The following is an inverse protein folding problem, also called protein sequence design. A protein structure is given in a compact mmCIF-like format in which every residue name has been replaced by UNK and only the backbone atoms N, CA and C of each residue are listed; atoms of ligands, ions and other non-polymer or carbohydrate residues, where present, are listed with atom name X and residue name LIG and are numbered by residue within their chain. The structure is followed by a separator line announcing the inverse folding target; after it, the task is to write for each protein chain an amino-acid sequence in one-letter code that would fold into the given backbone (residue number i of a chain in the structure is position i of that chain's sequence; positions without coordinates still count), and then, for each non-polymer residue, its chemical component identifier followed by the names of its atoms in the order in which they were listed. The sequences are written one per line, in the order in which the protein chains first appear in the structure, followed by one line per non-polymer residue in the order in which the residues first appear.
data_IF_206115008636
#
_entry.id   IF_206115008636
#
_cell.length_a   1.000
_cell.length_b   1.000
_cell.length_c   1.000
_cell.angle_alpha   90.00
_cell.angle_beta   90.00
_cell.angle_gamma   90.00
#
_symmetry.space_group_name_H-M   'P 1'
#
loop_
_entity.id
_entity.type
_entity.pdbx_description
1 polymer ?
#
# COMPACT_ATOMS: atom_id res chain seq x y z
N UNK A 1 22.22 20.06 -12.79
CA UNK A 1 21.59 19.94 -11.68
C UNK A 1 20.80 18.75 -11.90
N UNK A 2 20.80 17.73 -11.06
CA UNK A 2 20.35 16.37 -11.06
C UNK A 2 18.43 16.90 -11.06
N UNK A 3 17.98 16.67 -12.63
CA UNK A 3 16.59 16.15 -12.77
C UNK A 3 16.21 14.61 -12.27
N UNK A 4 16.75 13.95 -11.39
CA UNK A 4 16.67 12.54 -11.05
C UNK A 4 15.25 11.75 -11.09
N UNK A 5 15.01 12.79 -9.70
CA UNK A 5 13.66 12.90 -9.21
C UNK A 5 12.74 12.89 -9.55
N UNK A 6 11.89 12.15 -10.34
CA UNK A 6 10.69 12.21 -11.08
C UNK A 6 9.54 11.57 -9.79
N UNK A 7 8.39 11.93 -9.66
CA UNK A 7 7.84 11.80 -9.08
C UNK A 7 7.21 10.41 -9.31
N UNK A 8 6.93 10.34 -10.52
CA UNK A 8 7.07 8.71 -10.74
C UNK A 8 7.75 7.37 -10.27
N UNK A 9 8.96 7.74 -9.73
CA UNK A 9 9.31 7.35 -8.57
C UNK A 9 9.03 6.99 -7.84
N UNK A 10 8.38 7.20 -6.92
CA UNK A 10 7.51 6.75 -5.27
C UNK A 10 7.23 5.89 -5.36
N UNK A 11 5.99 5.43 -6.14
CA UNK A 11 5.66 4.07 -5.92
C UNK A 11 6.02 3.06 -6.00
N UNK A 12 6.90 2.90 -7.67
CA UNK A 12 7.62 2.18 -8.04
C UNK A 12 8.58 1.91 -6.67
N UNK A 13 9.55 2.75 -6.38
CA UNK A 13 10.46 2.16 -5.33
C UNK A 13 9.37 2.17 -4.20
N UNK A 14 8.46 1.81 -3.39
CA UNK A 14 7.51 2.12 -2.31
C UNK A 14 7.40 0.55 -2.62
N UNK A 15 6.77 -0.04 -4.27
CA UNK A 15 6.97 -1.15 -4.71
C UNK A 15 7.85 -2.37 -4.15
N UNK A 16 8.80 -1.70 -4.92
CA UNK A 16 10.41 -2.14 -4.73
C UNK A 16 10.52 -2.66 -3.57
N UNK A 17 10.15 -1.90 -2.83
CA UNK A 17 10.38 -2.25 -0.82
C UNK A 17 9.79 -2.91 -0.17
N UNK A 18 8.23 -2.87 -0.88
CA UNK A 18 7.29 -4.14 -0.12
C UNK A 18 8.08 -5.47 -0.73
N UNK A 19 8.00 -5.51 -1.86
CA UNK A 19 8.27 -6.80 -2.75
C UNK A 19 9.49 -7.25 -2.13
N UNK A 20 10.74 -6.86 -1.99
CA UNK A 20 11.83 -6.73 -1.22
C UNK A 20 11.98 -7.59 0.16
N UNK A 21 10.65 -6.97 0.75
CA UNK A 21 10.20 -7.25 2.16
C UNK A 21 9.63 -8.74 1.98
N UNK A 22 8.43 -8.52 1.18
CA UNK A 22 8.02 -10.41 1.43
C UNK A 22 8.67 -11.05 0.54
N UNK A 23 9.49 -11.33 -0.52
CA UNK A 23 10.46 -11.93 -1.08
C UNK A 23 11.31 -12.56 -0.15
N UNK A 24 12.07 -11.24 0.95
CA UNK A 24 13.24 -11.60 2.10
C UNK A 24 12.70 -12.47 2.62
N UNK A 25 11.23 -12.26 3.53
CA UNK A 25 10.67 -13.31 4.48
C UNK A 25 10.22 -14.40 3.57
N UNK A 26 9.77 -15.02 2.82
CA UNK A 26 9.43 -15.73 1.98
C UNK A 26 10.85 -17.00 1.42
N UNK A 27 11.39 -16.10 1.34
CA UNK A 27 12.89 -16.73 0.71
C UNK A 27 13.36 -17.26 1.97
N UNK A 28 13.32 -16.68 2.85
CA UNK A 28 13.99 -17.41 3.94
C UNK A 28 13.82 -18.22 4.19
N UNK A 29 11.93 -18.57 4.44
CA UNK A 29 11.46 -19.55 5.09
C UNK A 29 11.16 -21.03 4.04
N UNK A 30 11.76 -20.65 2.85
CA UNK A 30 11.50 -21.71 1.88
C UNK A 30 12.90 -22.32 1.91
N UNK A 31 14.01 -21.29 2.33
CA UNK A 31 15.53 -21.89 2.22
C UNK A 31 15.67 -22.32 3.25
N UNK A 32 14.78 -22.43 4.51
CA UNK A 32 14.91 -23.11 6.11
C UNK A 32 14.52 -24.28 5.99
N UNK A 33 13.90 -24.86 4.91
CA UNK A 33 13.09 -26.56 4.57
C UNK A 33 11.69 -25.91 4.72
N UNK A 34 10.90 -24.88 5.12
CA UNK A 34 9.46 -24.57 5.27
C UNK A 34 9.17 -25.22 6.76
N UNK A 35 9.72 -24.82 7.75
CA UNK A 35 9.71 -24.95 8.77
C UNK A 35 8.20 -25.01 9.41
N UNK A 36 7.59 -25.50 10.05
CA UNK A 36 6.18 -25.19 11.28
C UNK A 36 6.49 -24.24 12.33
N UNK A 37 6.11 -22.83 12.03
CA UNK A 37 6.23 -21.66 13.32
C UNK A 37 5.25 -21.65 13.80
N UNK A 38 6.32 -20.93 15.27
CA UNK A 38 5.24 -20.91 16.42
C UNK A 38 4.38 -19.90 15.83
N UNK A 39 3.13 -19.99 16.01
CA UNK A 39 2.14 -19.15 15.40
C UNK A 39 1.12 -19.68 14.40
N UNK A 40 1.69 -20.62 13.05
CA UNK A 40 1.01 -21.63 12.57
C UNK A 40 0.01 -22.53 13.12
N UNK A 41 -1.20 -22.43 12.84
CA UNK A 41 -2.51 -23.53 13.23
C UNK A 41 -1.68 -24.91 13.09
N UNK A 42 -2.30 -25.75 13.82
CA UNK A 42 -1.89 -27.48 13.85
C UNK A 42 -1.88 -28.21 12.22
N UNK A 43 -2.50 -27.58 11.29
CA UNK A 43 -3.04 -27.92 10.22
C UNK A 43 -2.63 -27.36 8.98
N UNK A 44 -1.97 -25.83 8.90
CA UNK A 44 -1.69 -24.71 8.28
C UNK A 44 0.08 -25.61 7.74
N UNK A 45 -0.59 -26.11 6.15
CA UNK A 45 0.91 -26.38 5.41
C UNK A 45 1.77 -25.28 4.83
N UNK A 46 1.31 -23.65 4.83
CA UNK A 46 1.88 -23.10 3.96
C UNK A 46 2.42 -21.40 5.19
N UNK A 47 3.00 -21.31 5.55
CA UNK A 47 3.21 -19.84 6.90
C UNK A 47 2.51 -18.68 5.91
N UNK A 48 2.27 -18.18 6.82
CA UNK A 48 1.33 -16.56 6.19
C UNK A 48 2.82 -15.96 6.63
N UNK A 49 2.73 -14.54 6.01
CA UNK A 49 3.84 -13.53 6.48
C UNK A 49 4.02 -13.34 7.33
N UNK A 50 2.84 -13.18 8.28
CA UNK A 50 2.65 -12.58 9.47
C UNK A 50 3.69 -13.52 10.31
N UNK A 51 3.35 -14.94 10.13
CA UNK A 51 3.96 -15.92 10.77
C UNK A 51 5.22 -15.85 10.78
N UNK A 52 6.17 -15.46 9.51
CA UNK A 52 7.40 -15.56 9.25
C UNK A 52 8.08 -13.88 9.91
N UNK A 53 7.01 -13.17 9.73
CA UNK A 53 7.11 -11.85 10.27
C UNK A 53 7.22 -11.75 11.96
N UNK A 54 6.90 -12.65 12.82
CA UNK A 54 6.91 -12.85 14.04
C UNK A 54 8.19 -13.41 14.59
N UNK A 55 9.02 -13.84 13.66
CA UNK A 55 10.08 -14.65 14.02
C UNK A 55 11.27 -13.45 13.92
N UNK A 56 12.25 -14.07 14.19
CA UNK A 56 13.55 -13.17 14.09
C UNK A 56 14.07 -12.04 12.95
N UNK A 57 12.89 -12.39 12.15
CA UNK A 57 12.69 -11.40 10.98
C UNK A 57 11.88 -10.34 11.18
N UNK A 58 11.09 -10.41 12.79
CA UNK A 58 10.46 -8.82 12.44
C UNK A 58 11.15 -7.69 12.51
N UNK A 59 12.49 -8.07 12.80
CA UNK A 59 13.03 -6.39 12.33
C UNK A 59 13.08 -5.77 10.80
N UNK A 60 13.17 -6.95 9.88
CA UNK A 60 12.94 -6.66 8.52
C UNK A 60 11.31 -6.48 8.02
N UNK A 61 10.39 -6.78 8.62
CA UNK A 61 8.99 -6.46 8.49
C UNK A 61 8.72 -5.51 9.13
N UNK A 62 9.09 -4.67 10.08
CA UNK A 62 9.00 -3.58 10.56
C UNK A 62 9.41 -2.29 9.86
N UNK A 63 11.15 -2.80 9.30
CA UNK A 63 11.58 -1.67 8.06
C UNK A 63 11.28 -1.60 7.22
N UNK A 64 10.76 -2.48 6.44
CA UNK A 64 10.37 -2.85 5.27
C UNK A 64 8.61 -2.06 4.92
N UNK A 65 8.08 -2.38 5.81
CA UNK A 65 6.81 -1.61 6.29
C UNK A 65 6.40 -0.33 6.16
N UNK A 66 7.44 0.05 7.47
CA UNK A 66 7.60 1.52 7.74
C UNK A 66 8.25 2.39 6.47
N UNK A 67 9.47 2.06 5.34
CA UNK A 67 9.71 2.10 3.92
C UNK A 67 8.89 2.68 3.14
N UNK A 68 7.66 1.70 3.07
CA UNK A 68 6.96 1.66 2.00
C UNK A 68 5.60 2.34 2.41
N UNK A 69 5.21 2.26 3.22
CA UNK A 69 4.08 2.90 4.05
C UNK A 69 4.55 4.45 3.85
N UNK A 70 5.49 5.15 4.24
CA UNK A 70 5.99 6.16 4.46
C UNK A 70 6.35 7.06 2.79
N UNK A 71 6.65 5.90 1.60
CA UNK A 71 6.60 6.42 0.54
C UNK A 71 5.45 6.66 0.05
N UNK A 72 4.73 5.75 0.00
CA UNK A 72 3.36 5.41 -0.39
C UNK A 72 2.58 6.46 -0.07
N UNK A 73 2.24 7.00 1.51
CA UNK A 73 1.71 7.81 1.57
C UNK A 73 2.65 9.02 1.07
N UNK A 74 3.50 9.37 0.61
CA UNK A 74 4.45 10.59 0.07
C UNK A 74 3.92 10.64 -1.22
N UNK A 75 3.12 9.71 -1.66
CA UNK A 75 2.67 9.24 -3.59
C UNK A 75 1.38 10.55 -3.29
N UNK A 76 0.47 10.28 -2.51
CA UNK A 76 -0.07 10.94 -2.67
C UNK A 76 -0.35 12.60 -1.78
N UNK A 77 0.48 12.75 -0.74
CA UNK A 77 1.11 14.39 -0.39
C UNK A 77 1.83 15.29 -2.13
N UNK A 78 2.63 14.34 -2.48
CA UNK A 78 3.46 14.94 -3.98
C UNK A 78 2.76 14.95 -4.90
N UNK A 79 1.20 14.14 -4.93
CA UNK A 79 0.35 14.65 -6.55
C UNK A 79 -0.33 15.36 -6.03
N UNK A 80 -0.85 15.84 -4.42
CA UNK A 80 -1.64 17.11 -4.02
C UNK A 80 -0.84 17.69 -4.42
N UNK A 81 0.55 17.85 -4.11
CA UNK A 81 1.16 19.04 -4.06
C UNK A 81 1.55 19.63 -5.83
N UNK A 82 1.30 18.99 -6.63
CA UNK A 82 2.07 19.01 -7.69
C UNK A 82 0.85 19.74 -8.96
N UNK A 83 -0.59 19.33 -7.81
CA UNK A 83 -1.89 19.43 -8.69
C UNK A 83 -2.14 21.03 -8.22
N UNK A 84 -1.39 21.35 -6.86
CA UNK A 84 -1.28 23.17 -6.55
C UNK A 84 -0.31 23.63 -7.49
N UNK A 85 0.41 22.76 -7.43
CA UNK A 85 1.83 23.78 -8.56
C UNK A 85 1.58 24.02 -10.07
N UNK A 86 0.38 23.16 -10.60
CA UNK A 86 0.25 23.37 -11.97
C UNK A 86 0.56 22.33 -12.96
N UNK A 87 1.57 21.07 -12.24
CA UNK A 87 2.45 20.40 -13.33
C UNK A 87 1.32 19.05 -13.53
N UNK A 88 0.50 18.93 -12.94
CA UNK A 88 -0.76 17.62 -12.82
C UNK A 88 -2.17 18.74 -12.70
N UNK A 89 -3.06 17.83 -14.20
CA UNK A 89 -4.08 18.36 -13.67
C UNK A 89 -4.89 18.85 -12.38
N UNK A 90 -4.93 19.85 -12.72
CA UNK A 90 -5.57 21.17 -11.24
C UNK A 90 -7.02 20.25 -11.25
N UNK A 91 -7.46 20.69 -10.14
CA UNK A 91 -8.52 19.81 -9.43
C UNK A 91 -9.80 21.10 -9.72
N UNK A 92 -10.50 21.15 -10.97
CA UNK A 92 -11.45 21.86 -11.01
C UNK A 92 -13.07 22.03 -10.23
N UNK A 93 -13.03 20.65 -9.51
CA UNK A 93 -14.16 20.94 -8.41
C UNK A 93 -13.89 20.66 -7.18
N UNK A 94 -14.51 20.93 -5.81
CA UNK A 94 -14.07 21.11 -4.13
C UNK A 94 -14.42 19.66 -4.18
N UNK A 95 -14.90 19.19 -5.19
CA UNK A 95 -15.56 17.26 -4.94
C UNK A 95 -14.45 16.79 -5.37
N UNK A 96 -13.48 16.51 -6.40
CA UNK A 96 -12.20 16.05 -6.47
C UNK A 96 -11.16 16.40 -5.20
N UNK A 97 -11.32 17.94 -4.95
CA UNK A 97 -10.11 18.26 -3.50
C UNK A 97 -10.84 17.10 -2.55
N UNK A 98 -11.78 17.13 -1.96
CA UNK A 98 -12.05 16.12 -0.91
C UNK A 98 -11.89 15.03 -1.00
N UNK A 99 -12.29 14.41 -2.58
CA UNK A 99 -11.39 12.66 -2.32
C UNK A 99 -10.28 12.82 -2.26
N UNK A 100 -9.31 13.17 -2.91
CA UNK A 100 -7.74 13.23 -2.88
C UNK A 100 -7.84 13.67 -1.03
N UNK A 101 -8.30 14.80 -0.56
CA UNK A 101 -7.74 14.61 0.98
C UNK A 101 -8.32 13.29 1.95
N UNK A 102 -9.36 12.64 1.56
CA UNK A 102 -10.05 11.67 2.03
C UNK A 102 -9.10 10.45 1.82
N UNK A 103 -8.87 10.05 0.39
CA UNK A 103 -7.91 9.24 -0.26
C UNK A 103 -6.41 9.07 0.59
N UNK A 104 -5.91 10.56 0.80
CA UNK A 104 -4.43 10.81 2.01
C UNK A 104 -5.01 10.44 3.03
N UNK A 105 -5.83 11.14 3.82
CA UNK A 105 -6.14 10.57 4.92
C UNK A 105 -6.68 8.68 5.68
N UNK A 106 -7.19 8.28 4.84
CA UNK A 106 -7.46 6.62 4.72
C UNK A 106 -6.07 6.17 4.36
N UNK A 107 -5.50 6.44 3.37
CA UNK A 107 -3.94 5.98 3.10
C UNK A 107 -2.79 6.06 4.67
N UNK A 108 -3.02 7.08 5.45
CA UNK A 108 -2.63 7.50 6.53
C UNK A 108 -2.74 5.99 7.62
N UNK A 109 -4.18 6.13 7.73
CA UNK A 109 -4.94 5.15 8.52
C UNK A 109 -4.33 3.80 8.17
N UNK A 110 -4.53 3.65 7.27
CA UNK A 110 -3.84 2.21 6.44
C UNK A 110 -2.51 1.84 6.88
N UNK A 111 -1.40 2.69 6.99
CA UNK A 111 -0.08 2.86 7.42
C UNK A 111 0.52 2.34 8.54
N UNK A 112 -0.58 3.13 9.59
CA UNK A 112 -0.41 2.80 10.99
C UNK A 112 -1.51 1.84 11.30
N UNK A 113 -1.94 1.26 10.61
CA UNK A 113 -2.65 -0.34 10.15
C UNK A 113 -1.86 -1.43 10.71
N UNK A 114 -0.76 -0.55 9.43
CA UNK A 114 0.68 -2.00 9.14
C UNK A 114 1.66 -1.86 9.74
N UNK A 115 2.09 -0.63 10.74
CA UNK A 115 3.40 -0.42 11.38
C UNK A 115 2.70 -0.96 12.83
N UNK A 116 1.31 -1.13 12.92
CA UNK A 116 1.15 -1.24 14.17
C UNK A 116 1.09 -2.94 14.42
N UNK A 117 0.44 -3.22 13.47
CA UNK A 117 0.47 -5.12 12.98
C UNK A 117 1.96 -5.60 13.36
N UNK A 118 2.92 -4.86 12.07
CA UNK A 118 4.19 -5.42 12.22
C UNK A 118 4.73 -5.35 13.72
N UNK A 119 4.45 -4.51 14.52
CA UNK A 119 5.25 -4.28 16.02
C UNK A 119 4.60 -5.35 16.87
N UNK A 120 3.03 -5.15 16.92
CA UNK A 120 1.74 -6.95 17.34
C UNK A 120 2.41 -7.78 17.28
N UNK A 121 3.35 -8.82 18.00
CA UNK A 121 3.62 -10.15 17.84
C UNK A 121 2.13 -10.93 18.10
N UNK A 122 2.40 -11.92 16.87
CA UNK A 122 1.49 -12.67 16.65
C UNK A 122 1.08 -13.15 17.89
N UNK A 123 1.79 -14.18 18.65
CA UNK A 123 1.69 -15.01 19.72
C UNK A 123 1.36 -14.78 20.92
N UNK A 124 1.10 -13.39 21.31
CA UNK A 124 0.33 -12.77 22.59
C UNK A 124 -0.46 -11.44 22.58
N UNK A 125 -0.52 -11.60 21.42
CA UNK A 125 -1.88 -10.12 20.93
C UNK A 125 -3.09 -10.51 20.02
N UNK A 126 -2.73 -11.97 19.13
CA UNK A 126 -3.46 -12.22 18.00
C UNK A 126 -4.72 -11.37 17.68
N UNK A 127 -5.82 -11.23 18.65
CA UNK A 127 -6.68 -10.42 18.27
C UNK A 127 -6.11 -8.86 18.22
N UNK A 128 -5.64 -8.56 18.48
CA UNK A 128 -4.83 -6.75 18.64
C UNK A 128 -4.36 -6.81 16.65
N UNK A 129 -3.32 -7.74 16.78
CA UNK A 129 -3.10 -8.41 14.88
C UNK A 129 -3.81 -8.15 14.26
N UNK A 130 -5.09 -9.05 13.87
CA UNK A 130 -6.11 -8.70 13.74
C UNK A 130 -6.79 -7.73 12.92
N UNK A 131 -7.38 -7.32 14.58
CA UNK A 131 -7.88 -5.83 14.41
C UNK A 131 -6.82 -4.47 13.50
N UNK A 132 -5.33 -4.43 13.68
CA UNK A 132 -4.63 -3.89 13.06
C UNK A 132 -4.49 -4.13 11.36
N UNK A 133 -4.60 -5.50 10.92
CA UNK A 133 -4.51 -5.98 9.72
C UNK A 133 -6.11 -5.63 9.38
N UNK A 134 -7.13 -5.78 9.80
CA UNK A 134 -8.49 -5.13 9.46
C UNK A 134 -8.05 -3.47 9.10
N UNK A 135 -7.97 -2.84 10.20
CA UNK A 135 -7.88 -1.46 9.61
C UNK A 135 -6.78 -0.90 8.51
N UNK A 136 -5.79 -2.13 8.44
CA UNK A 136 -4.28 -1.95 7.17
C UNK A 136 -5.46 -1.71 6.20
N UNK A 137 -6.02 -3.02 5.52
CA UNK A 137 -6.57 -3.19 4.25
C UNK A 137 -7.54 -2.25 4.18
N UNK A 138 -8.76 -2.37 5.14
CA UNK A 138 -10.18 -1.83 4.62
C UNK A 138 -9.38 -0.25 4.80
N UNK A 139 -8.70 0.52 5.53
CA UNK A 139 -8.16 2.16 4.89
C UNK A 139 -7.25 1.66 3.97
N UNK A 140 -6.50 1.15 3.37
CA UNK A 140 -6.49 0.99 2.00
C UNK A 140 -6.93 1.03 0.77
N UNK A 141 -7.56 -0.16 0.57
CA UNK A 141 -9.44 -0.09 0.23
C UNK A 141 -10.34 1.23 -0.13
N UNK A 142 -10.74 1.76 1.23
CA UNK A 142 -11.36 3.05 1.13
C UNK A 142 -10.42 3.97 0.57
N UNK A 143 -9.03 4.21 0.61
CA UNK A 143 -8.15 5.19 0.26
C UNK A 143 -7.97 4.99 -1.20
N UNK A 144 -8.06 3.72 -2.01
CA UNK A 144 -7.83 3.47 -3.59
C UNK A 144 -9.11 3.59 -4.14
N UNK A 145 -10.82 3.57 -3.45
CA UNK A 145 -11.94 4.01 -4.06
C UNK A 145 -11.61 5.28 -4.42
N UNK A 146 -11.18 6.01 -3.28
CA UNK A 146 -11.36 7.98 -3.39
C UNK A 146 -10.37 7.82 -4.69
N UNK A 147 -9.44 7.64 -4.20
CA UNK A 147 -8.41 7.92 -5.77
C UNK A 147 -9.02 7.86 -6.84
N UNK A 148 -9.66 6.78 -7.11
CA UNK A 148 -10.06 5.85 -8.28
C UNK A 148 -11.31 6.82 -8.85
N UNK A 149 -11.83 7.16 -7.73
CA UNK A 149 -13.17 7.88 -8.11
C UNK A 149 -12.71 9.74 -8.33
N UNK A 150 -11.55 10.24 -7.71
CA UNK A 150 -10.81 11.60 -8.40
C UNK A 150 -10.27 11.26 -9.60
N UNK A 151 -9.67 10.65 -10.07
CA UNK A 151 -9.02 10.06 -11.19
C UNK A 151 -9.96 9.79 -12.36
N UNK A 152 -11.27 9.19 -12.00
CA UNK A 152 -12.38 9.12 -12.95
C UNK A 152 -13.07 10.42 -13.10
N UNK A 153 -12.90 11.31 -12.50
CA UNK A 153 -13.55 12.71 -12.28
C UNK A 153 -13.08 13.74 -12.95
N UNK A 154 -11.71 13.75 -12.84
CA UNK A 154 -10.52 14.34 -13.74
C UNK A 154 -10.52 13.69 -15.05
N UNK A 155 -10.32 12.75 -15.30
CA UNK A 155 -11.00 11.87 -16.64
C UNK A 155 -11.88 12.36 -17.74
N UNK A 156 -12.71 12.57 -16.81
CA UNK A 156 -14.14 13.16 -17.21
C UNK A 156 -13.90 15.06 -17.59
N UNK A 157 -13.50 15.25 -16.87
CA UNK A 157 -13.08 17.16 -17.27
C UNK A 157 -11.89 17.45 -18.68
N UNK A 158 -10.75 16.27 -18.08
CA UNK A 158 -9.93 16.16 -19.09
C UNK A 158 -10.03 14.71 -20.18
N UNK A 159 -10.57 15.56 -21.06
CA UNK A 159 -10.88 14.11 -22.31
C UNK A 159 -9.58 14.21 -23.04
N UNK A 160 -8.96 14.99 -22.98
CA UNK A 160 -7.80 15.28 -24.31
C UNK A 160 -6.44 14.70 -23.52
N UNK A 161 -6.17 14.69 -21.73
CA UNK A 161 -5.20 13.87 -21.76
C UNK A 161 -5.94 12.13 -21.78
N UNK A 162 -5.50 11.40 -22.46
CA UNK A 162 -5.67 9.53 -22.77
C UNK A 162 -4.68 9.23 -21.61
N UNK A 163 -3.77 9.99 -21.00
CA UNK A 163 -3.33 9.39 -19.72
C UNK A 163 -4.40 9.25 -18.61
N UNK A 164 -5.01 10.31 -17.86
CA UNK A 164 -5.72 10.07 -16.90
C UNK A 164 -6.54 8.61 -17.31
N UNK A 165 -6.94 8.47 -18.45
CA UNK A 165 -7.99 7.27 -18.52
C UNK A 165 -7.22 6.08 -18.35
N UNK A 166 -6.01 5.48 -19.05
CA UNK A 166 -5.26 4.97 -19.10
C UNK A 166 -4.63 4.58 -17.12
N UNK A 167 -4.42 5.46 -16.51
CA UNK A 167 -3.95 5.27 -14.73
C UNK A 167 -5.09 4.40 -14.30
N UNK A 168 -6.41 5.52 -15.11
CA UNK A 168 -7.88 4.87 -14.49
C UNK A 168 -7.75 2.79 -14.57
N UNK A 169 -7.79 3.15 -15.74
CA UNK A 169 -8.17 1.42 -16.10
C UNK A 169 -6.82 0.63 -15.54
N UNK A 170 -5.73 0.93 -15.71
CA UNK A 170 -4.76 0.47 -14.67
C UNK A 170 -4.93 0.11 -13.08
N UNK A 171 -5.56 1.21 -12.49
CA UNK A 171 -5.73 0.87 -11.34
C UNK A 171 -6.95 0.02 -11.23
N UNK A 172 -7.45 0.14 -11.87
CA UNK A 172 -8.58 -1.06 -12.12
C UNK A 172 -8.46 -2.21 -12.47
N UNK A 173 -7.42 -2.17 -13.63
CA UNK A 173 -7.37 -3.62 -13.22
C UNK A 173 -6.13 -4.38 -12.37
N UNK A 174 -5.67 -3.69 -11.90
CA UNK A 174 -4.55 -3.71 -10.58
C UNK A 174 -5.77 -4.43 -9.47
N UNK A 175 -6.54 -4.01 -9.08
CA UNK A 175 -7.82 -3.34 -7.79
C UNK A 175 -8.65 -5.48 -8.63
N UNK A 176 -9.13 -5.74 -9.42
CA UNK A 176 -9.76 -6.66 -9.90
C UNK A 176 -9.43 -7.78 -10.01
N UNK A 177 -7.53 -7.89 -10.50
CA UNK A 177 -6.91 -9.04 -10.23
C UNK A 177 -6.36 -9.29 -8.48
N UNK A 178 -6.34 -8.19 -7.88
CA UNK A 178 -5.88 -8.40 -6.82
C UNK A 178 -7.19 -9.37 -5.57
N UNK A 179 -8.27 -8.59 -6.04
CA UNK A 179 -9.87 -9.81 -5.96
C UNK A 179 -9.70 -10.82 -6.20
N UNK A 180 -9.33 -10.83 -7.28
CA UNK A 180 -9.57 -12.56 -7.92
C UNK A 180 -8.59 -13.44 -7.41
N UNK A 181 -6.93 -12.79 -6.90
CA UNK A 181 -6.11 -13.98 -6.46
C UNK A 181 -6.78 -14.38 -4.87
N UNK A 182 -7.10 -13.05 -4.29
CA UNK A 182 -7.34 -12.85 -2.84
C UNK A 182 -8.36 -14.23 -2.18
#
# INVERSE_FOLDING_TARGET
MFKIFSYWMLPIFAACCWLGTLLGMLGWWLASGSPHLDGMDPGQRIAYISDIGATHLQPLFIAGSAVTVIVFDLCFISERWLRHKGRLAHNTSTTQKVLSVLSSVFAIIGAIGLILLTCLKDTKFGTAHDTCLVIFIVGYIISAIFACAEYQRLGIHFRQYRILRASFWIKLFFILTEIALA
#
